data_IF_439619926218
#
_entry.id   IF_439619926218
#
_cell.length_a   1.000
_cell.length_b   1.000
_cell.length_c   1.000
_cell.angle_alpha   90.00
_cell.angle_beta   90.00
_cell.angle_gamma   90.00
#
_symmetry.space_group_name_H-M   'P 1'
#
loop_
_entity.id
_entity.type
_entity.pdbx_description
1 polymer ?
#
# COMPACT_ATOMS: atom_id res chain seq x y z
N UNK A 1 -6.07 -5.83 5.67
CA UNK A 1 -5.94 -6.60 3.80
C UNK A 1 -4.39 -6.98 4.12
N UNK A 2 -4.29 -7.88 3.07
CA UNK A 2 -2.68 -8.39 2.35
C UNK A 2 -2.45 -7.43 1.07
N UNK A 3 -1.36 -7.13 0.51
CA UNK A 3 -0.74 -6.52 -1.12
C UNK A 3 -1.62 -6.78 -1.48
N UNK A 4 -1.87 -7.94 -2.12
CA UNK A 4 -2.52 -8.47 -3.23
C UNK A 4 -4.15 -8.03 -3.63
N UNK A 5 -5.15 -7.84 -1.95
CA UNK A 5 -5.82 -7.30 -1.60
C UNK A 5 -6.15 -5.72 -1.95
N UNK A 6 -5.09 -4.90 -1.90
CA UNK A 6 -4.79 -3.75 -2.20
C UNK A 6 -4.87 -3.17 -3.32
N UNK A 7 -3.48 -4.43 -3.91
CA UNK A 7 -3.98 -3.82 -5.37
C UNK A 7 -5.39 -3.95 -6.27
N UNK A 8 -6.00 -5.55 -5.93
CA UNK A 8 -7.22 -5.61 -6.25
C UNK A 8 -8.14 -4.28 -6.36
N UNK A 9 -7.74 -3.80 -5.28
CA UNK A 9 -9.01 -3.02 -4.95
C UNK A 9 -8.53 -1.80 -5.64
N UNK A 10 -7.24 -1.44 -5.58
CA UNK A 10 -6.91 -0.02 -6.12
C UNK A 10 -7.29 -0.14 -7.84
N UNK A 11 -6.80 -1.23 -8.51
CA UNK A 11 -7.27 -1.39 -9.81
C UNK A 11 -8.74 -1.02 -9.98
N UNK A 12 -9.73 -1.94 -9.75
CA UNK A 12 -11.03 -2.01 -9.48
C UNK A 12 -11.66 -0.51 -9.27
N UNK A 13 -11.29 0.22 -8.15
CA UNK A 13 -11.52 1.65 -8.23
C UNK A 13 -11.62 2.74 -9.18
N UNK A 14 -10.24 2.41 -9.71
CA UNK A 14 -8.97 3.55 -10.72
C UNK A 14 -9.59 2.93 -12.37
N UNK A 15 -10.12 1.84 -12.33
CA UNK A 15 -10.30 1.30 -13.77
C UNK A 15 -8.57 0.89 -14.58
N UNK A 16 -7.73 0.87 -13.86
CA UNK A 16 -6.45 0.58 -13.96
C UNK A 16 -6.38 -0.69 -13.91
N UNK A 17 -5.59 -1.20 -14.79
CA UNK A 17 -5.23 -2.42 -15.15
C UNK A 17 -4.07 -2.72 -13.71
N UNK A 18 -4.18 -4.32 -13.49
CA UNK A 18 -3.76 -4.73 -12.33
C UNK A 18 -1.84 -4.54 -12.21
N UNK A 19 -1.43 -4.97 -13.35
CA UNK A 19 0.26 -5.15 -12.90
C UNK A 19 0.50 -3.34 -12.94
N UNK A 20 0.19 -2.27 -13.54
CA UNK A 20 0.18 -0.52 -13.23
C UNK A 20 0.18 -0.71 -12.04
N UNK A 21 -1.02 -0.77 -11.17
CA UNK A 21 -1.31 -0.69 -9.94
C UNK A 21 -0.17 -1.41 -9.02
N UNK A 22 -0.17 -2.49 -9.23
CA UNK A 22 1.25 -3.84 -8.39
C UNK A 22 2.71 -2.56 -8.44
N UNK A 23 3.18 -2.00 -9.41
CA UNK A 23 4.11 -1.01 -9.85
C UNK A 23 3.77 -0.06 -9.36
N UNK A 24 2.97 0.51 -8.81
CA UNK A 24 3.00 2.04 -8.13
C UNK A 24 2.92 1.51 -6.83
N UNK A 25 2.19 0.46 -6.60
CA UNK A 25 2.13 -0.21 -4.48
C UNK A 25 3.52 0.05 -4.33
N UNK A 26 4.56 -0.77 -5.46
CA UNK A 26 5.41 -1.66 -4.68
C UNK A 26 6.36 -0.38 -4.85
N UNK A 27 6.41 0.72 -5.51
CA UNK A 27 6.88 1.91 -5.41
C UNK A 27 6.98 2.76 -4.18
N UNK A 28 5.71 2.68 -3.83
CA UNK A 28 5.27 3.65 -2.48
C UNK A 28 5.67 2.81 -1.33
N UNK A 29 5.67 1.31 -1.62
CA UNK A 29 6.32 0.55 -0.37
C UNK A 29 7.55 1.09 -0.11
N UNK A 30 8.53 1.30 -1.42
CA UNK A 30 9.88 1.84 -1.57
C UNK A 30 10.08 2.97 -0.53
N UNK A 31 9.53 3.74 -1.59
CA UNK A 31 9.42 5.43 -0.82
C UNK A 31 9.05 5.33 0.72
N UNK A 32 7.88 4.34 1.19
CA UNK A 32 7.41 4.61 2.52
C UNK A 32 8.30 4.19 3.26
N UNK A 33 9.54 2.57 2.88
CA UNK A 33 10.23 2.19 3.55
C UNK A 33 11.84 2.93 3.74
N UNK A 34 12.48 4.04 2.44
CA UNK A 34 13.17 4.95 2.69
C UNK A 34 12.94 6.13 3.97
N UNK A 35 11.91 6.69 4.08
CA UNK A 35 11.48 7.48 4.62
C UNK A 35 11.30 7.17 6.29
N UNK A 36 10.82 5.67 6.64
CA UNK A 36 10.71 4.90 7.45
C UNK A 36 12.04 4.45 8.19
N UNK A 37 12.76 4.41 7.22
CA UNK A 37 14.20 3.82 8.01
C UNK A 37 15.25 5.02 8.45
N UNK A 38 14.96 6.29 7.92
CA UNK A 38 15.63 7.87 7.60
C UNK A 38 15.13 8.17 9.20
N UNK A 39 13.41 7.53 9.45
CA UNK A 39 12.81 8.17 10.40
C UNK A 39 13.14 7.57 11.63
N UNK A 40 14.35 6.44 12.08
CA UNK A 40 14.66 5.64 13.48
C UNK A 40 12.89 4.56 14.01
N UNK A 41 12.31 4.73 13.17
CA UNK A 41 10.97 4.36 13.69
C UNK A 41 10.10 3.80 12.85
N UNK A 42 9.33 2.20 13.21
CA UNK A 42 8.44 1.85 12.96
C UNK A 42 8.68 0.47 11.49
N UNK A 43 9.32 -0.54 12.14
CA UNK A 43 9.13 -1.69 11.46
C UNK A 43 7.75 -2.52 11.20
N UNK A 44 6.88 -1.53 11.69
CA UNK A 44 5.21 -2.08 11.74
C UNK A 44 3.92 -1.13 10.87
N UNK A 45 4.57 0.10 10.33
CA UNK A 45 4.19 0.96 9.72
C UNK A 45 3.34 0.25 8.59
N UNK A 46 3.59 -0.19 7.57
CA UNK A 46 3.30 -0.95 6.50
C UNK A 46 1.65 -1.62 6.98
N UNK A 47 2.11 -2.25 7.84
CA UNK A 47 0.54 -3.02 8.39
C UNK A 47 -0.26 -2.51 8.92
N UNK A 48 0.02 -1.16 9.32
CA UNK A 48 -0.89 0.07 9.52
C UNK A 48 -1.90 0.42 8.40
N UNK A 49 -1.03 1.07 7.72
CA UNK A 49 -1.52 2.01 6.67
C UNK A 49 -2.22 0.71 5.87
N UNK A 50 -2.02 -0.44 5.20
CA UNK A 50 -2.60 -1.13 5.08
C UNK A 50 -4.03 -1.68 4.98
N UNK A 51 -4.04 -2.02 6.89
CA UNK A 51 -5.08 -1.77 7.72
C UNK A 51 -6.31 -0.59 7.38
N UNK A 52 -5.54 0.30 7.41
CA UNK A 52 -6.34 1.81 6.98
C UNK A 52 -7.03 2.10 5.73
N UNK A 53 -6.48 1.71 5.29
CA UNK A 53 -6.63 1.83 3.60
C UNK A 53 -7.91 0.74 3.34
N UNK A 54 -8.09 -0.34 4.69
CA UNK A 54 -9.30 -1.48 4.51
C UNK A 54 -10.16 -0.86 5.24
N UNK A 55 -10.30 0.61 5.73
CA UNK A 55 -11.34 0.73 7.17
C UNK A 55 -12.13 1.01 6.36
N UNK A 56 -12.36 1.72 5.06
CA UNK A 56 -13.24 2.48 3.78
C UNK A 56 -14.33 1.64 3.65
N UNK A 57 -14.97 0.78 4.37
CA UNK A 57 -16.08 0.01 4.64
C UNK A 57 -16.56 0.15 5.63
N UNK A 58 -17.35 1.27 5.81
CA UNK A 58 -18.61 1.53 6.74
C UNK A 58 -19.46 2.45 6.07
#
# INVERSE_FOLDING_TARGET
MNKKEVITRVSQLSGIEYTSCDKVIEALEQVLSEELESSNGIRNAFGKVYKLIGFHKK
#
